data_IF_252560423596
#
_entry.id   IF_252560423596
#
_cell.length_a   1.000
_cell.length_b   1.000
_cell.length_c   1.000
_cell.angle_alpha   90.00
_cell.angle_beta   90.00
_cell.angle_gamma   90.00
#
_symmetry.space_group_name_H-M   'P 1'
#
loop_
_entity.id
_entity.type
_entity.pdbx_description
1 polymer ?
#
# COMPACT_ATOMS: atom_id res chain seq x y z
N UNK A 1 -17.90 20.86 -1.52
CA UNK A 1 -16.39 21.66 -1.57
C UNK A 1 -15.31 21.05 -2.01
N UNK A 2 -14.66 21.80 -3.25
CA UNK A 2 -13.37 21.39 -3.57
C UNK A 2 -12.30 22.07 -3.42
N UNK A 3 -11.03 21.70 -2.72
CA UNK A 3 -9.52 22.81 -2.34
C UNK A 3 -8.69 22.07 -3.00
N UNK A 4 -8.28 23.65 -4.12
CA UNK A 4 -6.81 22.96 -4.56
C UNK A 4 -5.60 23.55 -4.10
N UNK A 5 -4.61 23.08 -4.06
CA UNK A 5 -3.44 23.44 -3.20
C UNK A 5 -2.46 22.89 -4.35
N UNK A 6 -1.81 24.26 -5.43
CA UNK A 6 -1.02 24.13 -6.03
C UNK A 6 0.48 24.23 -5.50
N UNK A 7 1.60 23.69 -6.13
CA UNK A 7 3.13 23.67 -5.69
C UNK A 7 3.47 23.65 -6.86
N UNK A 8 4.66 24.76 -6.85
CA UNK A 8 5.77 25.01 -7.58
C UNK A 8 6.68 25.13 -7.17
N UNK A 9 7.98 24.27 -7.70
CA UNK A 9 9.25 24.49 -6.73
C UNK A 9 10.22 24.75 -7.88
N UNK A 10 11.19 25.71 -7.81
CA UNK A 10 12.34 25.30 -8.74
C UNK A 10 13.88 24.07 -8.12
N UNK A 11 14.89 23.76 -8.82
CA UNK A 11 15.85 23.10 -8.12
C UNK A 11 16.45 22.79 -9.40
N UNK A 12 17.76 23.15 -9.07
CA UNK A 12 18.96 22.60 -10.01
C UNK A 12 20.03 22.36 -9.32
N UNK A 13 20.57 21.21 -9.88
CA UNK A 13 22.30 20.74 -9.63
C UNK A 13 23.01 20.87 -10.78
N UNK A 14 24.20 21.11 -10.66
CA UNK A 14 25.28 21.19 -11.83
C UNK A 14 25.74 19.92 -12.04
N UNK A 15 26.32 19.70 -13.33
CA UNK A 15 27.20 18.20 -13.31
C UNK A 15 28.37 18.08 -12.90
N UNK A 16 28.74 17.38 -12.07
CA UNK A 16 30.00 17.23 -11.12
C UNK A 16 30.66 16.29 -11.90
N UNK A 17 29.92 15.66 -13.19
CA UNK A 17 31.04 14.55 -14.21
C UNK A 17 32.52 15.94 -14.83
N UNK A 18 31.71 17.18 -15.15
CA UNK A 18 32.86 18.12 -15.45
C UNK A 18 34.07 17.81 -15.26
N UNK A 19 35.28 18.29 -15.79
CA UNK A 19 36.50 18.19 -15.64
C UNK A 19 37.00 19.24 -14.47
N UNK A 20 36.49 20.45 -14.35
CA UNK A 20 36.58 20.95 -13.30
C UNK A 20 36.43 20.81 -12.14
N UNK A 21 35.60 20.20 -11.84
CA UNK A 21 35.48 19.45 -10.09
C UNK A 21 36.19 18.05 -9.83
N UNK A 22 36.73 17.54 -10.77
CA UNK A 22 37.68 16.85 -10.78
C UNK A 22 37.24 15.58 -9.68
N UNK A 23 35.90 14.79 -9.80
CA UNK A 23 34.88 14.07 -8.96
C UNK A 23 34.86 12.98 -10.01
N UNK A 24 35.11 12.82 -11.17
CA UNK A 24 35.59 11.80 -11.54
C UNK A 24 36.62 11.42 -12.78
N UNK A 25 37.17 10.58 -12.81
CA UNK A 25 38.14 9.98 -13.48
C UNK A 25 38.01 8.52 -14.42
N UNK A 26 38.85 8.67 -15.29
CA UNK A 26 38.96 7.09 -16.80
C UNK A 26 39.70 6.88 -16.39
N UNK A 27 39.01 5.54 -16.21
CA UNK A 27 40.06 3.84 -15.74
C UNK A 27 40.01 3.12 -17.20
N UNK A 28 41.34 2.57 -17.35
CA UNK A 28 40.96 1.39 -18.57
C UNK A 28 40.67 0.19 -18.62
N UNK A 29 39.76 0.15 -18.95
CA UNK A 29 39.22 -1.70 -18.13
C UNK A 29 39.24 -2.65 -19.19
N UNK A 30 39.55 -2.60 -20.08
CA UNK A 30 40.16 -3.78 -21.33
C UNK A 30 41.85 -3.78 -21.79
N UNK A 31 42.60 -4.58 -21.74
CA UNK A 31 43.42 -4.79 -22.68
C UNK A 31 43.46 -3.76 -24.05
N UNK A 32 42.81 -3.75 -24.76
CA UNK A 32 42.61 -3.09 -26.42
C UNK A 32 42.55 -1.16 -26.02
N UNK A 33 42.38 -0.76 -24.65
CA UNK A 33 42.52 0.62 -24.15
C UNK A 33 40.83 1.39 -23.81
N UNK A 34 39.99 0.28 -24.20
CA UNK A 34 39.02 0.96 -23.43
C UNK A 34 38.82 1.42 -22.11
N UNK A 35 38.54 3.18 -21.52
CA UNK A 35 38.45 3.41 -20.78
C UNK A 35 37.03 3.76 -20.58
N UNK A 36 36.43 3.50 -18.90
CA UNK A 36 35.20 3.91 -18.30
C UNK A 36 35.60 5.02 -17.27
N UNK A 37 34.69 5.74 -17.13
CA UNK A 37 34.44 6.88 -16.14
C UNK A 37 33.98 6.24 -14.64
N UNK A 38 34.82 6.34 -13.78
CA UNK A 38 34.68 6.00 -12.26
C UNK A 38 34.31 7.44 -11.24
N UNK A 39 33.72 6.96 -10.21
CA UNK A 39 33.68 8.18 -9.51
C UNK A 39 35.19 8.47 -8.27
N UNK A 40 35.56 8.69 -7.93
CA UNK A 40 36.55 9.03 -7.14
C UNK A 40 35.79 8.36 -5.63
N UNK A 41 34.90 9.00 -5.27
CA UNK A 41 34.10 8.52 -4.32
C UNK A 41 33.39 7.26 -3.98
N UNK A 42 33.66 6.59 -5.56
CA UNK A 42 33.08 4.68 -5.13
C UNK A 42 33.97 4.41 -4.31
N UNK A 43 33.11 3.25 -3.39
CA UNK A 43 33.32 2.68 -1.90
C UNK A 43 33.62 3.75 -0.67
N UNK A 44 33.35 5.23 -0.79
CA UNK A 44 32.97 5.97 0.27
C UNK A 44 32.20 5.55 0.97
N UNK A 45 32.21 6.07 2.28
CA UNK A 45 30.65 5.78 3.36
C UNK A 45 29.96 6.81 2.97
N UNK A 46 30.13 7.99 2.24
CA UNK A 46 28.71 8.74 2.01
C UNK A 46 28.64 9.21 0.76
N UNK A 47 29.10 8.62 -0.08
CA UNK A 47 29.01 8.87 -1.58
C UNK A 47 29.76 9.73 -1.66
N UNK A 48 29.03 10.10 -3.67
CA UNK A 48 30.02 11.43 -4.12
C UNK A 48 28.83 11.99 -4.94
N UNK A 49 28.78 13.14 -5.18
CA UNK A 49 27.71 13.85 -6.41
C UNK A 49 27.78 13.25 -7.60
N UNK A 50 26.41 13.33 -7.71
CA UNK A 50 26.00 12.73 -8.89
C UNK A 50 26.44 13.34 -10.39
N UNK A 51 26.71 12.55 -11.08
CA UNK A 51 27.35 13.06 -12.91
C UNK A 51 25.56 13.33 -13.56
N UNK A 52 25.53 14.61 -14.38
CA UNK A 52 24.03 15.11 -15.01
C UNK A 52 23.86 16.65 -14.46
N UNK A 53 23.16 17.12 -15.51
CA UNK A 53 23.08 18.23 -15.08
C UNK A 53 21.28 18.37 -14.92
N UNK A 54 20.78 18.60 -14.09
CA UNK A 54 19.11 19.39 -14.17
C UNK A 54 19.32 20.59 -13.76
N UNK A 55 17.96 20.93 -14.35
CA UNK A 55 17.27 22.00 -13.48
C UNK A 55 15.88 22.71 -14.02
N UNK A 56 15.10 21.80 -12.95
CA UNK A 56 14.04 21.49 -13.49
C UNK A 56 12.86 22.34 -12.90
N UNK A 57 11.78 22.74 -13.29
CA UNK A 57 11.05 22.95 -12.68
C UNK A 57 9.39 22.04 -12.38
N UNK A 58 9.78 21.56 -10.52
CA UNK A 58 9.02 20.77 -10.35
C UNK A 58 7.34 21.14 -10.05
N UNK A 59 6.35 20.72 -10.37
CA UNK A 59 4.99 20.93 -9.86
C UNK A 59 4.20 20.10 -9.24
N UNK A 60 3.12 20.05 -8.45
CA UNK A 60 2.22 19.32 -8.07
C UNK A 60 1.30 20.15 -7.48
N UNK A 61 0.09 19.54 -7.71
CA UNK A 61 -1.97 19.74 -7.62
C UNK A 61 -2.48 18.96 -6.44
N UNK A 62 -1.97 19.24 -5.25
CA UNK A 62 -2.92 18.60 -4.22
C UNK A 62 -4.43 18.86 -4.16
N UNK A 63 -5.41 17.97 -4.16
CA UNK A 63 -6.75 18.42 -4.47
C UNK A 63 -7.83 17.38 -3.46
N UNK A 64 -8.76 18.55 -2.34
CA UNK A 64 -10.08 17.82 -2.05
C UNK A 64 -11.03 17.89 -2.31
N UNK A 65 -11.98 16.67 -2.18
CA UNK A 65 -13.47 16.56 -2.66
C UNK A 65 -14.21 16.46 -1.57
N UNK A 66 -15.19 17.18 -1.44
CA UNK A 66 -16.22 16.54 -0.31
C UNK A 66 -17.24 16.89 -1.05
N UNK A 67 -18.73 16.30 -0.45
CA UNK A 67 -20.02 16.41 -0.92
C UNK A 67 -20.50 16.85 0.34
N UNK A 68 -21.93 17.70 0.21
CA UNK A 68 -22.50 18.11 1.24
C UNK A 68 -24.06 17.10 1.10
N UNK A 69 -24.65 16.64 1.93
CA UNK A 69 -25.59 15.44 2.00
C UNK A 69 -26.57 16.30 2.80
N UNK A 70 -28.09 15.98 2.58
CA UNK A 70 -28.96 16.04 3.42
C UNK A 70 -28.91 15.26 4.58
N UNK A 71 -29.10 15.52 5.73
CA UNK A 71 -29.41 14.27 6.97
C UNK A 71 -30.56 14.92 7.59
N UNK A 72 -31.36 14.34 7.93
CA UNK A 72 -32.71 13.58 8.41
C UNK A 72 -32.57 13.34 10.20
N UNK A 73 -31.23 13.26 10.43
CA UNK A 73 -30.60 12.74 12.04
C UNK A 73 -30.80 14.15 12.91
N UNK A 74 -30.30 15.09 12.29
CA UNK A 74 -29.96 16.45 12.78
C UNK A 74 -31.07 17.57 12.66
N UNK A 75 -31.52 18.08 13.31
CA UNK A 75 -32.60 19.02 13.50
C UNK A 75 -32.15 20.60 13.77
N UNK A 76 -30.92 20.40 13.85
CA UNK A 76 -30.45 22.43 13.91
C UNK A 76 -29.16 22.27 12.85
N UNK A 77 -28.59 20.61 12.57
CA UNK A 77 -28.21 21.10 11.26
C UNK A 77 -28.14 19.95 9.61
N UNK A 78 -29.27 20.33 9.15
CA UNK A 78 -29.49 19.44 8.45
C UNK A 78 -28.66 18.98 7.36
N UNK A 79 -27.58 19.13 7.46
CA UNK A 79 -26.59 18.72 6.15
C UNK A 79 -25.55 17.84 7.16
N UNK A 80 -24.93 17.03 5.81
CA UNK A 80 -23.87 15.69 6.40
C UNK A 80 -22.61 16.51 5.49
N UNK A 81 -21.54 16.30 5.69
CA UNK A 81 -19.92 16.33 4.84
C UNK A 81 -19.94 14.86 4.43
N UNK A 82 -19.92 14.21 3.44
CA UNK A 82 -19.37 13.13 2.81
C UNK A 82 -17.83 13.47 2.30
N UNK A 83 -16.48 13.04 2.68
CA UNK A 83 -15.21 12.78 1.64
C UNK A 83 -15.71 12.15 0.60
N UNK A 84 -15.22 12.46 -0.85
CA UNK A 84 -15.04 12.01 -1.99
C UNK A 84 -13.81 11.41 -2.29
N UNK A 85 -12.93 12.15 -1.93
CA UNK A 85 -11.21 12.52 -2.22
C UNK A 85 -10.94 13.15 -1.03
N UNK A 86 -9.78 12.29 -0.19
CA UNK A 86 -9.34 13.16 0.40
C UNK A 86 -7.99 13.54 0.54
N UNK A 87 -7.66 12.90 -0.46
CA UNK A 87 -6.45 13.09 -1.07
C UNK A 87 -6.29 12.94 -2.76
N UNK A 88 -5.99 13.64 -3.92
CA UNK A 88 -5.36 13.34 -5.19
C UNK A 88 -4.42 14.52 -5.20
N UNK A 89 -3.20 13.46 -5.54
CA UNK A 89 -2.06 14.77 -5.89
C UNK A 89 -1.53 14.03 -7.11
N UNK A 90 -1.32 15.12 -8.04
CA UNK A 90 -0.59 15.20 -9.77
C UNK A 90 0.61 15.50 -9.51
N UNK A 91 1.69 15.20 -9.83
CA UNK A 91 2.64 16.03 -9.70
C UNK A 91 3.56 15.46 -10.97
N UNK A 92 4.69 16.24 -11.30
CA UNK A 92 5.64 16.35 -12.63
C UNK A 92 6.79 16.96 -12.82
N UNK A 93 7.20 17.54 -13.60
CA UNK A 93 8.45 18.34 -13.54
C UNK A 93 9.06 18.57 -14.88
N UNK A 94 9.42 19.62 -15.01
CA UNK A 94 10.18 19.92 -16.46
C UNK A 94 11.18 20.56 -16.30
N UNK A 95 12.21 19.86 -16.98
CA UNK A 95 14.08 19.68 -16.89
C UNK A 95 14.50 20.48 -18.07
N UNK A 96 14.78 21.91 -17.93
CA UNK A 96 14.99 22.61 -18.50
C UNK A 96 16.78 22.41 -18.97
N UNK A 97 17.68 21.64 -18.65
CA UNK A 97 18.76 21.62 -18.44
C UNK A 97 19.13 20.40 -19.96
N UNK A 98 17.78 19.62 -20.29
CA UNK A 98 18.25 19.04 -21.65
C UNK A 98 17.89 19.44 -22.93
N UNK A 99 18.06 18.35 -23.83
CA UNK A 99 18.29 19.11 -25.32
C UNK A 99 16.55 18.30 -25.86
N UNK A 100 15.81 17.50 -24.86
CA UNK A 100 14.73 16.16 -25.16
C UNK A 100 14.43 15.94 -24.34
N UNK A 101 13.40 15.20 -24.04
CA UNK A 101 12.19 14.60 -22.93
C UNK A 101 12.13 15.08 -22.03
N UNK A 102 12.16 16.71 -21.72
CA UNK A 102 11.89 18.25 -20.92
C UNK A 102 10.80 17.55 -19.61
N UNK A 103 9.37 16.91 -20.17
CA UNK A 103 8.53 16.75 -19.00
C UNK A 103 8.98 15.42 -18.83
N UNK A 104 8.90 15.06 -17.32
CA UNK A 104 8.75 13.43 -16.31
C UNK A 104 7.60 13.16 -16.87
N UNK A 105 7.83 11.67 -16.61
CA UNK A 105 6.12 11.16 -16.12
C UNK A 105 5.30 12.26 -15.24
N UNK A 106 3.68 12.11 -15.03
CA UNK A 106 3.17 12.81 -14.24
C UNK A 106 2.72 11.68 -13.53
N UNK A 107 3.11 11.81 -12.26
CA UNK A 107 2.41 10.30 -11.64
C UNK A 107 1.02 11.28 -10.73
N UNK A 108 0.34 10.39 -10.53
CA UNK A 108 -1.43 10.64 -10.39
C UNK A 108 -1.18 9.66 -9.01
N UNK A 109 -1.84 10.30 -7.75
CA UNK A 109 -2.18 8.98 -6.45
C UNK A 109 -3.44 9.61 -5.64
N UNK A 110 -3.73 8.94 -4.99
CA UNK A 110 -5.07 9.48 -3.95
C UNK A 110 -5.12 8.15 -3.52
N UNK A 111 -6.52 8.90 -2.26
CA UNK A 111 -7.12 8.59 -1.18
C UNK A 111 -8.16 8.26 -1.20
N UNK A 112 -8.87 7.88 -0.43
CA UNK A 112 -10.54 8.07 -0.09
C UNK A 112 -10.70 6.94 1.00
N UNK A 113 -11.43 7.48 2.14
CA UNK A 113 -11.90 6.78 2.74
C UNK A 113 -13.91 6.90 2.86
N UNK A 114 -14.10 5.95 2.25
CA UNK A 114 -16.12 6.38 1.47
C UNK A 114 -16.40 5.45 3.08
N UNK A 115 -17.67 6.30 3.46
CA UNK A 115 -18.63 5.57 4.11
C UNK A 115 -18.27 5.59 5.72
N UNK A 116 -16.83 5.65 6.14
CA UNK A 116 -16.06 5.39 7.00
C UNK A 116 -15.61 3.52 7.79
N UNK A 117 -15.55 3.69 6.07
CA UNK A 117 -15.55 1.95 6.12
C UNK A 117 -14.54 0.79 4.69
N UNK A 118 -14.93 1.74 3.75
CA UNK A 118 -13.90 1.10 2.59
C UNK A 118 -12.95 2.52 2.24
N UNK A 119 -11.67 2.17 2.11
CA UNK A 119 -10.32 2.59 1.78
C UNK A 119 -9.82 2.37 0.54
N UNK A 120 -9.99 3.24 0.06
CA UNK A 120 -9.77 3.21 -1.56
C UNK A 120 -8.28 3.85 -1.63
N UNK A 121 -7.18 3.51 -1.91
CA UNK A 121 -5.88 3.99 -2.21
C UNK A 121 -5.43 3.48 -4.20
N UNK A 122 -4.83 4.76 -4.82
CA UNK A 122 -5.06 4.70 -6.23
C UNK A 122 -3.52 5.48 -6.39
N UNK A 123 -3.20 4.56 -7.25
CA UNK A 123 -2.11 5.49 -8.01
C UNK A 123 -1.88 5.40 -9.49
N UNK A 124 -1.52 6.61 -10.37
CA UNK A 124 -1.02 5.72 -12.05
C UNK A 124 -0.24 6.67 -12.47
N UNK A 125 0.62 6.08 -12.83
CA UNK A 125 2.22 7.24 -13.91
C UNK A 125 1.77 7.24 -15.21
N UNK A 126 1.83 8.43 -16.21
CA UNK A 126 1.47 8.90 -17.31
C UNK A 126 2.77 9.54 -17.78
N UNK A 127 2.85 8.65 -19.04
CA UNK A 127 4.15 9.46 -19.47
C UNK A 127 3.49 10.55 -21.19
N UNK A 128 3.84 12.02 -21.20
CA UNK A 128 3.51 12.30 -22.45
C UNK A 128 4.06 12.57 -23.36
N UNK A 129 5.39 11.57 -23.29
CA UNK A 129 5.84 10.76 -25.08
C UNK A 129 5.03 9.62 -25.26
N UNK A 130 5.19 9.66 -26.60
CA UNK A 130 5.45 8.04 -27.20
C UNK A 130 6.79 7.17 -26.98
N UNK A 131 6.39 5.89 -26.83
CA UNK A 131 7.56 4.88 -26.78
C UNK A 131 7.53 4.02 -28.19
N UNK A 132 8.65 3.49 -28.69
CA UNK A 132 8.64 2.41 -29.76
C UNK A 132 8.38 1.23 -28.75
N UNK A 133 9.05 0.38 -29.58
CA UNK A 133 8.84 -1.05 -29.86
C UNK A 133 9.37 -1.97 -28.45
N UNK A 134 10.56 -1.36 -28.42
CA UNK A 134 11.76 -1.76 -27.23
C UNK A 134 11.53 -0.58 -25.92
N UNK A 135 10.34 0.06 -26.33
CA UNK A 135 9.95 1.40 -24.83
C UNK A 135 10.78 2.25 -24.49
N UNK A 136 11.88 2.35 -25.59
CA UNK A 136 12.51 3.78 -25.25
C UNK A 136 11.27 5.02 -25.73
N UNK A 137 11.16 5.91 -25.10
CA UNK A 137 10.87 7.20 -24.77
C UNK A 137 11.18 8.13 -26.18
N UNK A 138 10.64 8.08 -27.28
CA UNK A 138 11.20 8.92 -28.43
C UNK A 138 10.44 10.77 -28.15
N UNK A 139 10.78 11.71 -28.48
CA UNK A 139 10.77 12.97 -28.04
C UNK A 139 9.72 13.63 -29.20
N UNK A 140 8.24 12.86 -28.86
CA UNK A 140 7.30 12.67 -29.97
C UNK A 140 5.94 12.66 -28.85
N UNK A 141 5.08 14.09 -28.69
CA UNK A 141 4.43 13.62 -27.25
C UNK A 141 2.81 12.89 -27.85
N UNK A 142 2.12 12.13 -26.61
CA UNK A 142 1.10 11.52 -27.53
C UNK A 142 -0.18 12.14 -28.50
N UNK A 143 -0.21 13.23 -27.58
CA UNK A 143 -1.31 14.19 -28.27
C UNK A 143 -0.98 14.45 -29.32
N UNK A 144 0.04 14.94 -29.94
CA UNK A 144 0.64 14.70 -31.65
C UNK A 144 0.31 13.98 -32.04
N UNK A 145 0.92 12.44 -31.69
CA UNK A 145 1.15 11.23 -32.80
C UNK A 145 -0.10 10.58 -32.49
N UNK A 146 -0.86 10.52 -31.02
CA UNK A 146 -1.86 9.51 -30.56
C UNK A 146 -3.35 10.10 -30.07
N UNK A 147 -3.78 11.72 -30.69
CA UNK A 147 -4.66 12.73 -29.81
C UNK A 147 -5.21 11.91 -28.54
N UNK A 148 -3.97 11.80 -27.07
CA UNK A 148 -3.93 11.16 -26.04
C UNK A 148 -3.23 12.14 -25.24
N UNK A 149 -4.09 12.61 -24.24
CA UNK A 149 -2.64 13.52 -23.11
C UNK A 149 -1.71 13.13 -22.84
N UNK A 150 -1.57 11.61 -22.68
CA UNK A 150 -0.67 11.52 -22.10
C UNK A 150 -0.63 9.79 -22.20
N UNK A 151 0.39 8.62 -22.10
CA UNK A 151 -0.15 7.18 -21.80
C UNK A 151 0.46 6.39 -20.58
N UNK A 152 -0.52 6.07 -20.40
CA UNK A 152 -0.54 5.06 -19.13
C UNK A 152 0.77 4.07 -18.99
N UNK A 153 1.33 4.31 -17.91
CA UNK A 153 2.72 3.13 -17.92
C UNK A 153 2.43 2.12 -16.59
N UNK A 154 1.60 2.80 -15.88
CA UNK A 154 1.19 1.86 -14.70
C UNK A 154 -0.17 2.42 -13.69
N UNK A 155 -0.83 1.34 -13.80
CA UNK A 155 -1.91 1.87 -11.58
C UNK A 155 -2.07 0.72 -11.11
N UNK A 156 -1.77 1.18 -9.99
CA UNK A 156 -2.24 0.51 -9.00
C UNK A 156 -3.57 1.20 -8.20
N UNK A 157 -4.40 0.19 -7.52
CA UNK A 157 -5.70 0.21 -6.94
C UNK A 157 -5.65 -0.89 -5.65
N UNK A 158 -6.40 -0.01 -4.59
CA UNK A 158 -6.22 -1.18 -3.72
C UNK A 158 -7.65 -0.27 -2.81
N UNK A 159 -8.35 -1.51 -2.45
CA UNK A 159 -9.39 -1.19 -2.19
C UNK A 159 -9.60 -2.23 -0.75
N UNK A 160 -9.54 -1.78 0.70
CA UNK A 160 -9.74 -2.26 1.83
C UNK A 160 -11.10 -1.75 2.33
N UNK A 161 -11.73 -3.28 2.95
CA UNK A 161 -12.72 -2.88 3.87
C UNK A 161 -12.66 -3.55 5.41
N UNK A 162 -13.29 -3.62 6.25
CA UNK A 162 -13.32 -4.31 7.24
C UNK A 162 -14.39 -4.14 8.17
N UNK A 163 -15.49 -5.06 8.33
CA UNK A 163 -16.72 -5.56 8.97
C UNK A 163 -16.35 -6.25 10.54
N UNK A 164 -17.29 -5.73 11.72
CA UNK A 164 -17.24 -6.53 12.59
C UNK A 164 -18.60 -6.40 13.26
N UNK A 165 -18.66 -7.55 13.85
CA UNK A 165 -19.99 -7.47 14.86
C UNK A 165 -19.86 -6.25 16.07
N UNK A 166 -21.12 -5.25 15.61
CA UNK A 166 -21.54 -4.69 17.08
C UNK A 166 -21.77 -5.10 18.29
N UNK A 167 -22.13 -6.32 18.41
CA UNK A 167 -22.38 -7.22 19.54
C UNK A 167 -21.88 -7.95 20.09
N UNK A 168 -21.47 -8.01 21.46
CA UNK A 168 -20.78 -8.63 22.09
C UNK A 168 -20.89 -10.28 22.48
N UNK A 169 -20.10 -11.14 22.66
CA UNK A 169 -20.19 -12.29 23.24
C UNK A 169 -20.04 -12.50 24.63
N UNK A 170 -21.08 -12.25 25.74
CA UNK A 170 -20.53 -12.10 27.07
C UNK A 170 -21.24 -11.47 27.79
N UNK A 171 -21.31 -11.35 29.03
CA UNK A 171 -22.09 -9.90 29.67
C UNK A 171 -21.35 -8.74 29.03
N UNK A 172 -21.71 -7.67 29.77
CA UNK A 172 -21.59 -6.39 28.99
C UNK A 172 -20.46 -6.15 29.90
N UNK A 173 -19.71 -5.91 28.96
CA UNK A 173 -17.99 -4.95 29.22
C UNK A 173 -18.42 -3.66 30.02
N UNK A 174 -18.28 -3.51 31.28
CA UNK A 174 -17.52 -1.99 31.42
C UNK A 174 -16.97 -0.98 30.80
N UNK A 175 -16.99 0.53 30.81
CA UNK A 175 -16.91 1.72 30.43
C UNK A 175 -15.38 1.44 30.28
N UNK A 176 -14.74 0.88 31.68
CA UNK A 176 -13.24 0.79 32.14
C UNK A 176 -12.79 -0.36 31.89
N UNK A 177 -13.48 -1.03 31.71
CA UNK A 177 -12.85 -2.78 30.53
C UNK A 177 -13.09 -2.43 29.51
N UNK A 178 -13.72 -1.57 28.42
CA UNK A 178 -13.14 -1.26 27.28
C UNK A 178 -12.03 -0.44 27.29
N UNK A 179 -11.93 0.65 28.26
CA UNK A 179 -10.70 1.27 28.27
C UNK A 179 -9.48 0.58 28.42
N UNK A 180 -9.60 -0.34 29.37
CA UNK A 180 -8.14 -1.39 28.88
C UNK A 180 -8.10 -2.08 27.97
N UNK A 181 -9.04 -2.61 27.71
CA UNK A 181 -9.09 -3.56 26.40
C UNK A 181 -8.54 -2.76 25.35
N UNK A 182 -9.30 -1.59 24.99
CA UNK A 182 -8.61 -0.88 23.71
C UNK A 182 -7.19 -0.18 23.67
N UNK A 183 -6.74 -0.18 25.11
CA UNK A 183 -5.16 0.05 25.11
C UNK A 183 -4.00 -1.18 25.33
N UNK A 184 -4.99 -2.56 25.20
CA UNK A 184 -4.26 -3.72 25.08
C UNK A 184 -4.05 -4.33 24.12
N UNK A 185 -4.50 -3.71 22.84
CA UNK A 185 -4.56 -4.00 21.35
C UNK A 185 -3.23 -5.01 20.91
N UNK A 186 -2.16 -4.93 21.64
CA UNK A 186 -0.80 -5.83 20.95
C UNK A 186 -1.13 -6.91 21.75
N UNK A 187 -1.91 -7.73 22.49
CA UNK A 187 -1.93 -8.80 23.40
C UNK A 187 -2.86 -9.73 23.61
N UNK A 188 -4.20 -9.45 23.50
CA UNK A 188 -5.11 -10.09 24.13
C UNK A 188 -6.04 -10.02 22.92
N UNK A 189 -6.35 -11.06 22.12
CA UNK A 189 -7.26 -10.82 21.16
C UNK A 189 -8.58 -11.15 21.59
N UNK A 190 -9.77 -9.83 21.27
CA UNK A 190 -10.90 -9.72 21.90
C UNK A 190 -11.66 -10.59 21.31
N UNK A 191 -12.12 -12.33 22.41
CA UNK A 191 -12.95 -13.14 21.94
C UNK A 191 -14.66 -13.25 22.17
N UNK A 192 -14.96 -11.70 22.63
CA UNK A 192 -16.16 -11.01 22.28
C UNK A 192 -16.77 -10.69 21.35
N UNK A 193 -16.03 -10.40 20.05
CA UNK A 193 -16.66 -10.21 18.78
C UNK A 193 -16.91 -11.18 18.08
N UNK A 194 -18.25 -11.44 17.48
CA UNK A 194 -19.11 -13.01 17.07
C UNK A 194 -18.47 -12.78 16.12
N UNK A 195 -18.21 -12.22 15.13
CA UNK A 195 -17.70 -12.18 13.85
C UNK A 195 -17.03 -11.15 13.63
N UNK A 196 -16.02 -11.45 12.46
CA UNK A 196 -15.19 -9.88 11.61
C UNK A 196 -15.07 -10.58 9.82
N UNK A 197 -14.70 -9.76 9.24
CA UNK A 197 -15.09 -10.08 8.24
C UNK A 197 -14.02 -8.95 7.41
N UNK A 198 -12.45 -9.07 6.89
CA UNK A 198 -12.35 -8.27 6.26
C UNK A 198 -12.20 -8.78 4.34
N UNK A 199 -12.02 -7.76 3.24
CA UNK A 199 -12.10 -7.72 2.33
C UNK A 199 -10.76 -7.02 1.56
N UNK A 200 -10.13 -7.19 1.29
CA UNK A 200 -8.49 -6.42 0.24
C UNK A 200 -8.73 -6.94 -0.91
N UNK A 201 -9.33 -6.07 -1.99
CA UNK A 201 -9.15 -5.74 -3.39
C UNK A 201 -7.94 -5.32 -3.70
N UNK A 202 -7.08 -6.30 -4.83
CA UNK A 202 -6.03 -5.05 -5.32
C UNK A 202 -5.74 -5.17 -7.07
N UNK A 203 -5.80 -4.33 -7.72
CA UNK A 203 -5.90 -4.31 -9.28
C UNK A 203 -4.20 -3.42 -9.47
N UNK A 204 -3.19 -4.45 -10.35
CA UNK A 204 -1.95 -3.79 -10.80
C UNK A 204 -2.31 -3.96 -12.00
N UNK A 205 -1.72 -2.85 -12.82
CA UNK A 205 -1.59 -2.70 -14.06
C UNK A 205 -0.74 -2.37 -14.78
N UNK A 206 0.07 -3.02 -16.21
CA UNK A 206 1.15 -2.63 -16.26
C UNK A 206 1.54 -2.44 -17.91
N UNK A 207 2.09 -1.40 -18.51
CA UNK A 207 2.50 -1.58 -19.44
C UNK A 207 3.51 -2.20 -20.18
N UNK A 208 3.68 -3.13 -20.78
CA UNK A 208 4.69 -4.30 -21.15
C UNK A 208 4.90 -4.03 -22.66
N UNK A 209 6.48 -4.02 -22.81
CA UNK A 209 6.86 -3.92 -24.30
C UNK A 209 6.70 -5.14 -25.07
N UNK A 210 6.46 -5.08 -26.15
CA UNK A 210 6.56 -6.50 -26.53
C UNK A 210 7.32 -6.12 -28.05
N UNK A 211 7.98 -7.75 -28.56
CA UNK A 211 8.96 -7.16 -30.05
C UNK A 211 7.96 -6.97 -31.18
N UNK A 212 6.51 -7.48 -31.08
CA UNK A 212 5.34 -7.60 -31.58
C UNK A 212 4.37 -6.34 -32.16
N UNK A 213 5.06 -5.41 -31.83
CA UNK A 213 4.35 -4.10 -31.96
C UNK A 213 3.01 -3.89 -31.04
N UNK A 214 2.59 -4.84 -30.70
CA UNK A 214 1.32 -5.15 -29.75
C UNK A 214 1.53 -4.11 -28.78
N UNK A 215 0.52 -3.25 -28.25
CA UNK A 215 0.46 -2.31 -26.92
C UNK A 215 -0.38 -3.21 -26.00
N UNK A 216 1.05 -4.34 -25.15
CA UNK A 216 0.48 -5.27 -24.28
C UNK A 216 0.16 -4.50 -22.94
N UNK A 217 -1.43 -4.52 -22.29
CA UNK A 217 -1.40 -4.03 -21.34
C UNK A 217 -1.40 -5.21 -19.99
N UNK A 218 -0.70 -5.85 -19.06
CA UNK A 218 -0.65 -7.09 -18.52
C UNK A 218 -1.28 -6.36 -17.04
N UNK A 219 -2.35 -7.15 -16.47
CA UNK A 219 -2.86 -7.21 -15.20
C UNK A 219 -2.86 -7.94 -13.73
N UNK A 220 -2.97 -8.12 -12.81
CA UNK A 220 -3.04 -8.81 -12.06
C UNK A 220 -4.59 -8.18 -10.66
N UNK A 221 -5.23 -8.83 -10.66
CA UNK A 221 -6.14 -8.86 -9.82
C UNK A 221 -7.12 -9.85 -8.91
N UNK A 222 -6.53 -9.34 -7.74
CA UNK A 222 -6.87 -10.40 -6.18
C UNK A 222 -7.86 -9.68 -5.55
N UNK A 223 -8.18 -10.76 -4.86
CA UNK A 223 -9.00 -10.61 -3.84
C UNK A 223 -8.90 -11.28 -3.15
N UNK A 224 -8.48 -10.42 -1.65
CA UNK A 224 -8.19 -11.32 -0.21
C UNK A 224 -9.47 -11.35 1.03
N UNK A 225 -9.60 -12.42 1.19
CA UNK A 225 -11.07 -12.53 2.24
C UNK A 225 -10.29 -13.13 3.41
N UNK A 226 -10.71 -12.32 4.66
CA UNK A 226 -10.31 -13.16 5.95
C UNK A 226 -11.49 -13.30 6.85
N UNK A 227 -12.29 -13.83 7.40
CA UNK A 227 -13.32 -14.10 7.84
C UNK A 227 -12.65 -14.62 9.39
N UNK A 228 -13.27 -13.94 10.64
CA UNK A 228 -13.01 -14.73 11.53
C UNK A 228 -14.15 -14.86 12.27
N UNK A 229 -15.09 -16.13 13.00
CA UNK A 229 -16.24 -16.25 13.63
C UNK A 229 -15.83 -16.98 14.96
N UNK A 230 -16.75 -16.53 16.00
CA UNK A 230 -17.15 -17.11 16.97
C UNK A 230 -18.29 -17.71 17.74
N UNK A 231 -18.08 -18.87 17.10
CA UNK A 231 -19.70 -19.37 16.96
C UNK A 231 -19.87 -20.02 18.76
N UNK A 232 -19.03 -19.80 19.74
CA UNK A 232 -19.48 -20.00 21.22
C UNK A 232 -18.54 -19.16 21.97
N UNK A 233 -18.88 -18.70 23.43
CA UNK A 233 -17.41 -18.67 23.92
C UNK A 233 -16.01 -19.38 23.93
N UNK A 234 -16.35 -20.97 23.38
CA UNK A 234 -15.24 -21.67 23.81
C UNK A 234 -14.72 -22.02 21.86
N UNK A 235 -15.61 -21.86 21.12
CA UNK A 235 -14.86 -21.83 19.80
C UNK A 235 -14.76 -20.41 18.74
N UNK A 236 -13.44 -20.68 17.94
CA UNK A 236 -13.26 -19.62 17.20
C UNK A 236 -13.03 -20.29 16.17
N UNK A 237 -13.48 -19.83 14.72
CA UNK A 237 -13.02 -20.29 13.53
C UNK A 237 -12.25 -19.20 12.63
N UNK A 238 -10.91 -19.59 11.95
CA UNK A 238 -10.74 -18.32 11.05
C UNK A 238 -10.28 -18.80 9.90
N UNK A 239 -10.91 -17.84 8.59
CA UNK A 239 -10.75 -18.80 7.26
C UNK A 239 -10.16 -17.47 6.75
N UNK A 240 -9.34 -17.64 6.09
CA UNK A 240 -8.84 -16.82 4.58
C UNK A 240 -8.54 -17.69 3.48
N UNK A 241 -8.55 -16.64 2.75
CA UNK A 241 -8.43 -17.25 0.97
C UNK A 241 -8.47 -16.07 0.00
N UNK A 242 -7.64 -16.16 -0.97
CA UNK A 242 -7.41 -15.37 -2.15
C UNK A 242 -7.98 -15.93 -3.41
N UNK A 243 -8.57 -14.67 -4.18
CA UNK A 243 -9.00 -15.51 -5.37
C UNK A 243 -8.69 -14.29 -6.34
N UNK A 244 -7.45 -15.28 -7.41
CA UNK A 244 -6.70 -14.83 -8.52
C UNK A 244 -8.01 -14.51 -9.58
N UNK A 245 -8.47 -13.04 -10.00
CA UNK A 245 -9.60 -13.23 -11.00
C UNK A 245 -8.94 -12.94 -12.61
N UNK A 246 -7.84 -13.24 -12.76
CA UNK A 246 -7.00 -13.70 -14.18
C UNK A 246 -7.11 -14.97 -14.36
N UNK A 247 -6.64 -16.10 -13.66
CA UNK A 247 -6.90 -17.35 -13.91
C UNK A 247 -7.92 -17.58 -13.22
N UNK A 248 -9.07 -17.37 -12.83
CA UNK A 248 -10.27 -17.30 -12.17
C UNK A 248 -10.06 -18.61 -11.07
N UNK A 249 -9.41 -18.62 -9.98
CA UNK A 249 -8.73 -19.50 -8.98
C UNK A 249 -8.72 -18.94 -7.94
N UNK A 250 -8.75 -20.15 -6.77
CA UNK A 250 -8.27 -19.52 -5.33
C UNK A 250 -7.06 -20.57 -5.09
N UNK A 251 -5.86 -19.94 -5.24
CA UNK A 251 -4.65 -20.76 -5.27
C UNK A 251 -4.21 -20.89 -3.65
N UNK A 252 -5.22 -20.51 -2.68
CA UNK A 252 -4.93 -20.92 -1.81
C UNK A 252 -6.42 -20.75 -0.47
N UNK A 253 -6.56 -21.68 0.11
CA UNK A 253 -7.88 -21.29 1.60
C UNK A 253 -6.75 -22.18 2.47
N UNK A 254 -6.85 -21.61 3.59
CA UNK A 254 -6.53 -22.16 4.89
C UNK A 254 -8.01 -21.39 6.20
N UNK A 255 -8.07 -22.84 7.10
CA UNK A 255 -9.04 -22.41 7.95
C UNK A 255 -8.48 -23.15 9.35
N UNK A 256 -8.39 -22.63 10.55
CA UNK A 256 -8.25 -22.61 12.00
C UNK A 256 -9.26 -22.21 12.60
N UNK A 257 -9.62 -23.77 13.08
CA UNK A 257 -10.56 -24.11 14.00
C UNK A 257 -10.17 -24.27 15.34
N UNK A 258 -10.03 -23.53 16.27
CA UNK A 258 -9.98 -24.07 17.67
C UNK A 258 -10.90 -23.76 18.80
N UNK A 259 -10.91 -24.70 19.34
CA UNK A 259 -12.04 -25.24 20.91
C UNK A 259 -11.47 -25.05 22.31
N UNK A 260 -11.89 -24.22 23.11
CA UNK A 260 -11.57 -24.11 24.19
C UNK A 260 -12.48 -26.00 24.95
N UNK A 261 -11.76 -26.30 25.85
CA UNK A 261 -12.53 -27.52 26.58
C UNK A 261 -12.18 -27.71 28.01
N UNK A 262 -12.33 -26.31 28.74
CA UNK A 262 -11.72 -26.56 30.01
C UNK A 262 -10.48 -26.80 30.47
N UNK A 263 -10.40 -27.83 30.13
CA UNK A 263 -8.69 -28.83 30.91
C UNK A 263 -7.46 -28.66 29.51
N UNK A 264 -8.72 -28.47 28.76
CA UNK A 264 -8.17 -28.54 27.27
C UNK A 264 -7.82 -27.66 26.15
N UNK A 265 -7.55 -28.03 25.28
CA UNK A 265 -7.69 -26.93 23.57
C UNK A 265 -6.83 -28.05 22.54
N UNK A 266 -7.82 -27.68 22.25
CA UNK A 266 -7.42 -28.08 20.77
C UNK A 266 -7.87 -26.80 19.66
N UNK A 267 -6.73 -27.22 19.10
CA UNK A 267 -6.37 -26.32 17.66
C UNK A 267 -5.86 -27.25 15.99
N UNK A 268 -7.13 -27.35 15.16
CA UNK A 268 -7.04 -27.97 13.96
C UNK A 268 -6.78 -26.51 12.54
N UNK A 269 -5.26 -26.53 12.08
CA UNK A 269 -5.19 -25.76 11.29
C UNK A 269 -5.29 -26.43 10.10
N UNK A 270 -5.60 -26.12 8.99
CA UNK A 270 -6.24 -26.67 7.39
C UNK A 270 -5.89 -25.85 6.13
N UNK A 271 -5.20 -26.60 5.63
CA UNK A 271 -4.82 -26.15 4.34
C UNK A 271 -5.74 -26.91 3.37
N UNK A 272 -7.13 -26.60 3.09
CA UNK A 272 -7.51 -28.10 2.10
C UNK A 272 -6.61 -28.32 0.41
N UNK A 273 -6.82 -27.16 -0.66
CA UNK A 273 -6.05 -26.89 -1.42
C UNK A 273 -4.96 -26.18 -1.74
N UNK A 274 -4.07 -26.05 -2.54
CA UNK A 274 -3.48 -25.15 -3.27
C UNK A 274 -2.21 -25.74 -3.15
N UNK A 275 -0.52 -24.92 -3.23
CA UNK A 275 0.62 -25.78 -3.41
C UNK A 275 0.83 -26.92 -2.71
N UNK A 276 0.23 -26.53 -1.37
CA UNK A 276 1.32 -27.77 -0.07
C UNK A 276 -0.32 -27.52 0.85
N UNK A 277 -1.44 -28.80 0.36
CA UNK A 277 -2.34 -28.70 1.35
C UNK A 277 -1.36 -29.73 2.21
N UNK A 278 -2.00 -29.42 3.71
CA UNK A 278 -2.05 -29.69 5.05
C UNK A 278 -2.50 -29.53 5.97
N UNK A 279 -2.47 -30.39 6.76
CA UNK A 279 -3.34 -29.87 8.40
C UNK A 279 -2.42 -30.25 9.54
N UNK A 280 -2.48 -29.72 10.32
CA UNK A 280 -2.24 -29.73 11.73
C UNK A 280 -2.89 -29.79 12.83
N UNK A 281 -3.14 -30.68 13.39
CA UNK A 281 -4.06 -30.91 14.62
C UNK A 281 -3.43 -31.11 16.12
N UNK A 282 -3.56 -30.02 17.04
CA UNK A 282 -2.78 -30.18 18.14
C UNK A 282 -3.88 -29.98 19.44
N UNK A 283 -4.05 -31.21 20.66
CA UNK A 283 -4.81 -31.18 21.64
C UNK A 283 -3.29 -31.65 22.75
N UNK A 284 -3.46 -30.01 23.64
CA UNK A 284 -2.98 -29.80 24.57
C UNK A 284 -3.90 -29.69 25.65
N UNK A 285 -3.20 -30.16 27.33
CA UNK A 285 -3.75 -29.85 28.50
C UNK A 285 -3.43 -28.26 28.58
N UNK A 286 -4.46 -27.72 29.18
CA UNK A 286 -3.99 -26.12 29.53
C UNK A 286 -2.95 -26.59 31.14
N UNK A 287 -2.09 -26.25 30.93
CA UNK A 287 -1.08 -25.81 32.63
C UNK A 287 -2.13 -25.08 33.20
N UNK A 288 -3.02 -25.64 34.35
CA UNK A 288 -3.49 -24.86 35.32
C UNK A 288 -2.79 -24.67 36.13
N UNK A 289 -1.17 -24.53 36.57
CA UNK A 289 -0.57 -24.59 37.59
C UNK A 289 0.73 -23.63 37.55
N UNK A 290 0.42 -22.48 36.91
CA UNK A 290 1.26 -21.68 36.93
C UNK A 290 0.36 -20.32 37.02
N UNK A 291 -0.41 -20.31 37.02
CA UNK A 291 -0.91 -19.04 37.15
C UNK A 291 -2.06 -18.85 38.52
N UNK A 292 -0.99 -18.97 39.33
CA UNK A 292 -1.21 -18.29 40.66
C UNK A 292 -0.65 -16.92 41.07
N UNK A 293 -1.93 -15.88 40.42
CA UNK A 293 -2.28 -15.23 40.94
C UNK A 293 -0.14 -14.17 40.97
N UNK A 294 -0.12 -13.44 40.07
CA UNK A 294 0.90 -12.71 40.85
C UNK A 294 1.07 -11.39 40.17
N UNK A 295 -0.12 -10.47 40.50
CA UNK A 295 -0.44 -9.02 39.54
C UNK A 295 0.94 -8.36 39.80
N UNK A 296 1.60 -8.30 38.98
CA UNK A 296 3.03 -7.44 38.73
C UNK A 296 2.39 -6.28 38.81
N UNK A 297 2.46 -5.49 40.28
CA UNK A 297 2.18 -4.35 40.74
C UNK A 297 3.43 -3.53 40.43
N UNK A 298 3.66 -2.92 38.89
CA UNK A 298 4.88 -1.83 38.53
C UNK A 298 4.45 -0.58 38.94
N UNK A 299 5.26 -0.11 40.22
CA UNK A 299 4.81 1.19 40.90
C UNK A 299 5.60 1.81 39.97
N UNK A 300 5.67 2.67 38.39
CA UNK A 300 6.19 3.65 38.19
C UNK A 300 6.83 5.13 38.77
N UNK A 301 7.93 4.75 39.59
CA UNK A 301 8.03 6.48 39.98
C UNK A 301 8.78 7.50 39.26
N UNK A 302 8.96 7.45 37.81
CA UNK A 302 9.41 7.94 37.03
C UNK A 302 8.77 9.06 36.29
N UNK A 303 8.12 10.13 36.83
CA UNK A 303 7.87 11.56 36.61
C UNK A 303 9.05 12.16 37.34
N UNK A 304 10.42 13.12 36.74
CA UNK A 304 10.92 13.96 36.81
C UNK A 304 11.60 14.72 35.57
#
# INVERSE_FOLDING_TARGET
RHVLNPAVGFSFHPDFSQPQWNTFKTVQYTAEGATQPYSIFNGSTYGGPSPGKFGGINFSLGNTLEMKVFSNKDTVTQTKKIPILEALNLSGSYNLAVDSLNWSVITLSGRTLLLDKVNINFGSTFDPYISDTLGVRLNQFEWDMNHRLARLTNANISVGTSFQSGKTIGPPITAEQEDYIVSSQNEYENFNIPWNLTLDYSLFLQRVNTISNEDSITFTQTLNIRAGFNLSKNWRINGSTSFDFVNREFPTASLEIYRDLHCWEMSLQWVPFGIRPSYSFVLRVKASVLQDLKIPKRNNWNQF
#
